data_IF_177904324434
#
_entry.id   IF_177904324434
#
_cell.length_a   1.000
_cell.length_b   1.000
_cell.length_c   1.000
_cell.angle_alpha   90.00
_cell.angle_beta   90.00
_cell.angle_gamma   90.00
#
_symmetry.space_group_name_H-M   'P 1'
#
loop_
_entity.id
_entity.type
_entity.pdbx_description
1 polymer ?
#
# COMPACT_ATOMS: atom_id res chain seq x y z
N UNK A 1 -5.15 -13.41 -18.16
CA UNK A 1 -3.63 -14.79 -17.98
C UNK A 1 -2.36 -14.26 -17.87
N UNK A 2 -1.65 -12.98 -17.95
CA UNK A 2 -0.77 -13.18 -17.77
C UNK A 2 -0.29 -12.74 -16.61
N UNK A 3 -0.88 -12.88 -15.57
CA UNK A 3 -0.31 -12.95 -14.16
C UNK A 3 0.22 -14.31 -13.65
N UNK A 4 0.34 -14.97 -14.42
CA UNK A 4 0.90 -16.39 -14.03
C UNK A 4 2.09 -16.79 -14.47
N UNK A 5 3.15 -15.71 -15.16
CA UNK A 5 4.36 -15.69 -15.16
C UNK A 5 5.55 -14.92 -14.33
N UNK A 6 6.49 -15.19 -14.31
CA UNK A 6 7.11 -14.71 -13.24
C UNK A 6 7.89 -13.31 -13.71
N UNK A 7 8.21 -13.61 -15.18
CA UNK A 7 8.42 -12.47 -15.92
C UNK A 7 7.31 -11.23 -15.96
N UNK A 8 6.53 -11.45 -16.41
CA UNK A 8 5.39 -10.77 -16.62
C UNK A 8 4.75 -9.99 -15.26
N UNK A 9 4.45 -10.62 -14.39
CA UNK A 9 4.03 -10.79 -13.04
C UNK A 9 5.30 -9.41 -12.63
N UNK A 10 6.52 -9.63 -13.26
CA UNK A 10 7.58 -8.63 -12.06
C UNK A 10 7.69 -7.62 -13.26
N UNK A 11 7.45 -7.74 -14.52
CA UNK A 11 7.23 -6.54 -15.10
C UNK A 11 5.85 -5.42 -15.05
N UNK A 12 4.80 -6.36 -14.61
CA UNK A 12 3.85 -5.43 -14.01
C UNK A 12 4.00 -4.66 -13.31
N UNK A 13 4.54 -4.65 -12.04
CA UNK A 13 4.68 -4.23 -10.76
C UNK A 13 6.00 -2.88 -11.12
N UNK A 14 6.69 -3.25 -12.16
CA UNK A 14 7.76 -2.25 -12.32
C UNK A 14 6.70 -1.25 -13.30
N UNK A 15 6.17 -1.79 -13.98
CA UNK A 15 5.25 -0.82 -15.08
C UNK A 15 4.35 0.45 -13.97
N UNK A 16 4.01 -0.73 -13.18
CA UNK A 16 3.20 0.75 -12.46
C UNK A 16 3.53 1.52 -11.29
N UNK A 17 5.27 1.24 -11.22
CA UNK A 17 6.11 1.84 -10.31
C UNK A 17 6.66 3.20 -11.36
N UNK A 18 6.34 3.39 -12.84
CA UNK A 18 7.10 3.78 -13.36
C UNK A 18 6.57 5.74 -13.45
N UNK A 19 7.23 6.55 -13.26
CA UNK A 19 6.36 7.98 -12.95
C UNK A 19 6.00 8.15 -14.55
N UNK A 20 4.89 9.30 -14.22
CA UNK A 20 4.30 8.98 -16.02
C UNK A 20 5.60 9.84 -16.98
N UNK A 21 5.35 9.70 -18.23
CA UNK A 21 6.56 10.41 -19.48
C UNK A 21 6.74 11.43 -19.48
N UNK A 22 5.49 12.63 -18.58
CA UNK A 22 6.23 13.96 -18.37
C UNK A 22 7.20 14.04 -17.46
N UNK A 23 7.29 13.27 -16.41
CA UNK A 23 8.04 13.78 -15.15
C UNK A 23 9.51 13.28 -15.83
N UNK A 24 10.33 14.22 -15.32
CA UNK A 24 12.01 14.50 -15.94
C UNK A 24 12.07 12.82 -15.34
N UNK A 25 12.16 12.63 -14.09
CA UNK A 25 12.50 10.99 -13.31
C UNK A 25 12.28 9.76 -14.63
N UNK A 26 11.30 9.43 -15.30
CA UNK A 26 11.23 8.64 -15.93
C UNK A 26 11.95 8.28 -16.92
N UNK A 27 12.90 8.95 -17.51
CA UNK A 27 13.76 8.27 -18.36
C UNK A 27 15.11 7.57 -17.69
N UNK A 28 14.78 8.44 -16.05
CA UNK A 28 16.13 8.28 -14.99
C UNK A 28 15.52 6.50 -14.60
N UNK A 29 14.27 6.13 -14.38
CA UNK A 29 13.61 4.94 -14.64
C UNK A 29 13.93 4.12 -14.94
N UNK A 30 13.67 4.13 -16.83
CA UNK A 30 14.08 3.49 -17.98
C UNK A 30 15.22 2.63 -17.38
N UNK A 31 16.28 3.52 -17.52
CA UNK A 31 17.85 3.16 -17.80
C UNK A 31 17.54 2.58 -16.51
N UNK A 32 17.47 2.91 -15.33
CA UNK A 32 17.67 1.82 -14.01
C UNK A 32 17.47 0.66 -14.16
N UNK A 33 15.79 0.25 -15.17
CA UNK A 33 14.90 -1.15 -15.66
C UNK A 33 15.94 -2.08 -16.57
N UNK A 34 16.23 -0.93 -17.31
CA UNK A 34 17.84 -1.34 -18.42
C UNK A 34 18.93 -2.20 -18.28
N UNK A 35 19.66 -0.95 -16.90
CA UNK A 35 20.97 -1.12 -17.09
C UNK A 35 20.60 -2.40 -15.54
N UNK A 36 19.75 -2.76 -14.72
CA UNK A 36 19.60 -3.67 -13.84
C UNK A 36 18.56 -5.43 -14.60
N UNK A 37 17.84 -5.34 -15.15
CA UNK A 37 17.12 -6.29 -15.77
C UNK A 37 16.82 -6.49 -17.09
N UNK A 38 18.18 -6.13 -18.04
CA UNK A 38 18.51 -5.72 -19.50
C UNK A 38 17.16 -5.35 -20.80
N UNK A 39 17.95 -5.32 -21.46
CA UNK A 39 16.69 -4.26 -22.65
C UNK A 39 14.86 -4.98 -23.00
N UNK A 40 15.68 -6.46 -23.06
CA UNK A 40 14.14 -7.31 -23.27
C UNK A 40 12.95 -6.88 -22.49
N UNK A 41 13.73 -7.26 -20.89
CA UNK A 41 12.88 -6.46 -19.60
C UNK A 41 12.33 -5.44 -19.69
N UNK A 42 12.97 -4.33 -19.95
CA UNK A 42 12.56 -3.00 -20.74
C UNK A 42 11.92 -3.21 -21.59
N UNK A 43 11.50 -4.03 -22.84
CA UNK A 43 10.61 -4.12 -23.38
C UNK A 43 9.28 -4.34 -23.41
N UNK A 44 9.42 -5.43 -22.38
CA UNK A 44 7.85 -5.95 -21.65
C UNK A 44 7.88 -5.12 -20.60
N UNK A 45 8.24 -3.98 -19.82
CA UNK A 45 7.51 -3.11 -19.14
C UNK A 45 7.22 -2.04 -20.04
N UNK A 46 7.64 -1.59 -20.91
CA UNK A 46 6.55 -0.48 -21.87
C UNK A 46 5.71 -1.10 -22.16
N UNK A 47 5.20 -2.65 -22.92
CA UNK A 47 4.39 -2.93 -23.55
C UNK A 47 3.58 -2.94 -22.76
N UNK A 48 3.50 -2.76 -21.38
CA UNK A 48 2.53 -3.39 -20.35
C UNK A 48 1.66 -1.82 -20.11
N UNK A 49 2.62 -0.34 -20.40
CA UNK A 49 2.18 0.87 -19.85
C UNK A 49 0.72 1.04 -20.21
N UNK A 50 0.81 1.11 -22.21
CA UNK A 50 -0.52 1.24 -22.77
C UNK A 50 -1.49 0.65 -21.64
N UNK A 51 -1.68 -0.52 -21.47
CA UNK A 51 -2.43 -1.52 -20.58
C UNK A 51 -3.12 -1.12 -19.38
N UNK A 52 -2.29 -0.90 -19.05
CA UNK A 52 -2.22 -0.13 -17.47
C UNK A 52 -2.95 1.16 -16.89
N UNK A 53 -2.31 2.04 -18.82
CA UNK A 53 -2.75 3.43 -18.49
C UNK A 53 -4.08 3.23 -18.77
N UNK A 54 -4.72 2.36 -19.22
CA UNK A 54 -6.60 2.31 -19.42
C UNK A 54 -7.15 1.51 -18.44
N UNK A 55 -6.31 1.26 -17.63
CA UNK A 55 -6.90 0.39 -16.23
C UNK A 55 -6.96 1.34 -15.25
N UNK A 56 -8.64 0.92 -14.67
CA UNK A 56 -8.93 1.34 -12.95
C UNK A 56 -7.81 1.36 -12.14
N UNK A 57 -8.08 2.35 -11.52
CA UNK A 57 -6.80 3.09 -10.65
C UNK A 57 -7.00 1.67 -9.64
N UNK A 58 -8.31 1.83 -8.99
CA UNK A 58 -8.98 0.73 -7.90
C UNK A 58 -8.57 -0.80 -8.10
N UNK A 59 -8.42 -0.98 -9.04
CA UNK A 59 -8.06 -2.23 -9.69
C UNK A 59 -6.80 -2.60 -9.64
N UNK A 60 -5.66 -1.98 -9.32
CA UNK A 60 -4.76 -2.24 -10.18
C UNK A 60 -3.65 -3.31 -9.04
N UNK A 61 -3.80 -2.60 -7.50
CA UNK A 61 -3.54 -3.30 -6.65
C UNK A 61 -4.11 -4.81 -6.62
N UNK A 62 -4.79 -4.92 -6.99
CA UNK A 62 -5.84 -6.54 -7.32
C UNK A 62 -4.96 -6.97 -8.44
N UNK A 63 -4.22 -6.45 -8.95
CA UNK A 63 -3.89 -7.25 -10.22
C UNK A 63 -2.57 -7.57 -10.01
N UNK A 64 -1.98 -6.89 -8.70
CA UNK A 64 -0.73 -7.16 -8.03
C UNK A 64 -0.72 -7.91 -7.07
N UNK A 65 -1.88 -8.01 -6.46
CA UNK A 65 -1.98 -9.56 -5.85
C UNK A 65 -2.40 -10.53 -6.44
N UNK A 66 -2.60 -10.58 -7.46
CA UNK A 66 -3.06 -11.96 -8.87
C UNK A 66 -1.81 -12.48 -9.36
N UNK A 67 -0.67 -11.12 -8.98
CA UNK A 67 0.94 -11.45 -9.59
C UNK A 67 1.80 -11.80 -8.53
N UNK A 68 1.33 -11.93 -7.12
CA UNK A 68 1.37 -12.61 -5.95
C UNK A 68 2.40 -14.22 -6.22
N UNK A 69 1.56 -15.20 -6.62
CA UNK A 69 1.84 -16.59 -6.80
C UNK A 69 3.07 -16.98 -7.69
N UNK A 70 2.63 -16.08 -8.99
CA UNK A 70 4.23 -16.09 -9.28
C UNK A 70 5.24 -15.34 -8.92
N UNK A 71 5.12 -14.28 -8.61
CA UNK A 71 6.20 -13.80 -7.98
C UNK A 71 6.61 -14.45 -6.82
N UNK A 72 6.43 -15.01 -6.24
CA UNK A 72 6.79 -16.24 -5.46
C UNK A 72 7.62 -17.21 -5.84
N UNK A 73 7.51 -17.62 -7.53
CA UNK A 73 8.53 -18.30 -7.94
C UNK A 73 9.52 -18.04 -8.06
N UNK A 74 10.50 -16.86 -8.22
CA UNK A 74 11.40 -16.46 -7.87
C UNK A 74 12.60 -16.93 -6.97
N UNK A 75 13.72 -17.50 -7.63
CA UNK A 75 14.74 -17.60 -6.65
C UNK A 75 14.94 -16.71 -5.27
N UNK A 76 15.72 -16.62 -4.86
CA UNK A 76 15.97 -15.90 -3.62
C UNK A 76 16.94 -14.66 -4.28
N UNK A 77 18.08 -15.04 -4.81
CA UNK A 77 18.85 -13.80 -5.85
C UNK A 77 18.19 -12.91 -6.69
N UNK A 78 16.91 -14.08 -7.47
CA UNK A 78 16.15 -13.07 -8.23
C UNK A 78 15.08 -11.88 -7.11
N UNK A 79 15.07 -12.74 -6.24
CA UNK A 79 13.87 -11.99 -5.39
C UNK A 79 14.61 -10.29 -4.90
N UNK A 80 16.10 -10.42 -4.50
CA UNK A 80 16.68 -9.46 -3.82
C UNK A 80 17.29 -8.98 -4.70
N UNK A 81 17.63 -8.87 -6.44
CA UNK A 81 17.77 -7.87 -7.14
C UNK A 81 16.33 -7.65 -7.37
N UNK A 82 15.42 -7.48 -7.45
CA UNK A 82 14.48 -7.59 -8.04
C UNK A 82 13.62 -6.53 -6.75
N UNK A 83 13.70 -6.67 -5.47
CA UNK A 83 13.01 -5.79 -4.54
C UNK A 83 14.30 -4.51 -4.28
N UNK A 84 15.68 -4.87 -4.82
CA UNK A 84 16.22 -3.38 -5.13
C UNK A 84 16.03 -2.39 -5.84
N UNK A 85 15.37 -3.07 -7.31
CA UNK A 85 15.13 -2.53 -8.10
C UNK A 85 14.23 -1.58 -7.69
N UNK A 86 13.00 -2.15 -7.31
CA UNK A 86 11.86 -1.44 -6.72
C UNK A 86 11.67 -0.72 -5.86
N UNK A 87 12.91 -0.77 -5.03
CA UNK A 87 13.45 0.62 -4.24
C UNK A 87 13.94 1.18 -4.99
N UNK A 88 15.05 1.24 -6.17
CA UNK A 88 15.43 2.53 -6.66
C UNK A 88 14.32 2.89 -7.22
N UNK A 89 13.31 2.76 -7.87
CA UNK A 89 12.34 3.07 -8.75
C UNK A 89 11.64 3.86 -7.80
N UNK A 90 11.56 3.77 -6.77
CA UNK A 90 10.46 4.33 -5.73
C UNK A 90 11.04 5.39 -5.02
N UNK A 91 12.27 5.28 -5.42
CA UNK A 91 13.09 6.33 -4.80
C UNK A 91 13.42 7.82 -6.19
N UNK A 92 13.65 7.32 -6.92
CA UNK A 92 14.08 8.11 -8.14
C UNK A 92 13.52 9.72 -8.04
N UNK A 93 12.51 10.10 -7.71
CA UNK A 93 12.42 11.66 -7.85
C UNK A 93 12.67 12.13 -6.25
N UNK A 94 12.56 11.21 -5.41
CA UNK A 94 13.21 11.58 -3.98
C UNK A 94 11.32 12.03 -3.09
N UNK A 95 10.53 11.68 -3.83
CA UNK A 95 9.23 11.89 -3.32
C UNK A 95 8.36 10.37 -3.12
N UNK A 96 8.50 9.33 -2.61
CA UNK A 96 7.20 8.18 -2.77
C UNK A 96 5.79 9.42 -2.10
N UNK A 97 4.86 8.81 -3.75
CA UNK A 97 3.31 8.99 -3.50
C UNK A 97 2.55 8.15 -2.65
N UNK A 98 1.54 7.78 -2.04
CA UNK A 98 1.04 7.12 -1.48
C UNK A 98 0.34 5.97 -2.57
N UNK A 99 0.42 5.40 -3.52
CA UNK A 99 0.14 4.69 -4.37
C UNK A 99 1.53 3.74 -4.55
N UNK A 100 2.18 4.22 -4.57
CA UNK A 100 3.58 3.56 -4.76
C UNK A 100 3.94 2.72 -3.19
N UNK A 101 3.99 3.94 -2.19
CA UNK A 101 3.76 3.37 -1.18
C UNK A 101 2.66 2.13 -0.76
N UNK A 102 1.57 2.05 -0.74
CA UNK A 102 0.83 1.16 -1.56
C UNK A 102 1.71 -0.22 -1.62
N UNK A 103 1.52 0.17 -3.11
CA UNK A 103 2.44 -0.84 -4.00
C UNK A 103 3.53 -1.48 -3.41
N UNK A 104 4.60 -0.90 -3.19
CA UNK A 104 5.90 -1.29 -2.37
C UNK A 104 5.43 -2.01 -1.20
N UNK A 105 4.62 -1.75 -0.39
CA UNK A 105 4.40 -2.15 0.89
C UNK A 105 3.91 -3.56 0.54
N UNK A 106 2.63 -3.49 -0.33
CA UNK A 106 1.80 -4.71 -0.75
C UNK A 106 2.73 -5.79 -1.03
N UNK A 107 3.24 -5.63 -1.50
CA UNK A 107 4.44 -6.53 -2.69
C UNK A 107 5.67 -7.53 -1.56
N UNK A 108 6.27 -6.31 -0.21
CA UNK A 108 7.03 -6.45 0.56
C UNK A 108 6.33 -7.45 1.72
N UNK A 109 4.85 -7.24 2.11
CA UNK A 109 4.16 -7.73 3.38
C UNK A 109 3.92 -9.49 2.25
N UNK A 110 3.60 -9.88 1.19
CA UNK A 110 3.68 -10.76 0.63
C UNK A 110 4.60 -11.70 0.31
N UNK A 111 5.74 -11.14 -0.16
CA UNK A 111 7.14 -11.72 -0.81
C UNK A 111 7.82 -11.88 0.44
N UNK A 112 8.46 -10.98 1.43
CA UNK A 112 9.23 -11.10 2.42
C UNK A 112 9.05 -12.56 3.31
N UNK A 113 7.58 -13.27 3.58
CA UNK A 113 7.59 -14.30 4.54
C UNK A 113 7.82 -15.02 3.82
N UNK A 114 7.67 -15.60 2.62
CA UNK A 114 8.34 -16.37 1.47
C UNK A 114 9.83 -16.55 1.26
N UNK A 115 10.10 -15.68 1.25
CA UNK A 115 11.94 -15.46 0.96
C UNK A 115 12.89 -15.41 1.98
N UNK A 116 12.42 -15.01 2.90
CA UNK A 116 13.20 -14.42 4.26
C UNK A 116 12.44 -14.89 5.56
N UNK A 117 13.65 -15.45 6.39
CA UNK A 117 12.91 -15.90 7.99
C UNK A 117 12.28 -14.39 8.95
N UNK A 118 11.18 -14.24 8.68
CA UNK A 118 10.70 -13.18 9.01
C UNK A 118 10.12 -13.49 10.76
N UNK A 119 10.75 -12.86 11.43
CA UNK A 119 10.39 -13.52 12.95
C UNK A 119 8.88 -12.74 13.31
N UNK A 120 8.08 -13.91 13.61
CA UNK A 120 6.30 -12.85 13.98
C UNK A 120 6.75 -11.80 14.89
N UNK A 121 5.82 -10.92 14.80
CA UNK A 121 5.62 -9.60 15.14
C UNK A 121 4.75 -9.91 16.76
N UNK A 122 5.55 -10.37 18.07
CA UNK A 122 4.34 -10.34 18.99
C UNK A 122 4.09 -9.45 19.52
N UNK A 123 2.67 -10.08 19.75
CA UNK A 123 1.79 -9.03 20.22
C UNK A 123 1.90 -8.36 22.00
N UNK A 124 2.06 -7.35 21.95
CA UNK A 124 2.16 -6.47 23.14
C UNK A 124 0.59 -5.27 23.78
N UNK A 125 0.09 -4.91 22.95
CA UNK A 125 -0.76 -3.96 23.24
C UNK A 125 -2.24 -4.73 23.31
N UNK A 126 -2.94 -4.80 24.38
CA UNK A 126 -4.57 -5.61 24.71
C UNK A 126 -5.37 -4.14 24.93
N UNK A 127 -4.80 -3.20 25.04
CA UNK A 127 -5.79 -2.12 24.94
C UNK A 127 -5.85 -1.08 23.98
N UNK A 128 -6.45 -0.75 23.78
CA UNK A 128 -6.52 0.60 22.24
C UNK A 128 -5.87 1.51 22.67
N UNK A 129 -6.66 1.56 23.63
CA UNK A 129 -6.03 3.66 24.32
C UNK A 129 -4.38 3.38 24.75
N UNK A 130 -3.88 2.72 24.92
CA UNK A 130 -2.31 2.57 24.51
C UNK A 130 -1.78 2.39 23.01
N UNK A 131 -2.98 2.74 22.12
CA UNK A 131 -2.35 2.93 20.94
C UNK A 131 -3.12 4.02 20.02
N UNK A 132 -3.62 4.96 21.02
CA UNK A 132 -4.44 5.63 20.34
C UNK A 132 -3.94 6.57 19.96
N UNK A 133 -2.66 7.50 19.80
CA UNK A 133 -1.91 8.25 18.99
C UNK A 133 -1.84 7.69 17.43
N UNK A 134 -1.17 6.44 17.26
CA UNK A 134 -1.00 5.61 16.48
C UNK A 134 -2.38 5.36 15.45
N UNK A 135 -3.34 4.60 16.44
CA UNK A 135 -4.90 4.87 15.60
C UNK A 135 -5.37 6.34 15.31
N UNK A 136 -4.86 7.15 15.81
CA UNK A 136 -5.38 8.69 15.40
C UNK A 136 -4.60 8.94 13.87
N UNK A 137 -3.23 8.93 13.87
CA UNK A 137 -2.48 8.96 12.95
C UNK A 137 -2.61 8.15 11.16
N UNK A 138 -2.99 6.78 11.64
CA UNK A 138 -3.27 6.27 10.19
C UNK A 138 -4.91 6.59 10.17
N UNK A 139 -5.93 6.68 10.78
CA UNK A 139 -7.40 7.03 10.25
C UNK A 139 -7.49 8.64 9.81
N UNK A 140 -6.53 9.42 10.61
CA UNK A 140 -6.33 11.04 10.15
C UNK A 140 -5.68 11.01 8.62
N UNK A 141 -4.89 10.04 8.00
CA UNK A 141 -4.30 10.20 6.70
C UNK A 141 -5.51 9.37 6.08
N UNK A 142 -5.98 8.30 6.43
CA UNK A 142 -7.04 7.73 5.54
C UNK A 142 -8.30 8.79 5.44
N UNK A 143 -8.89 9.52 6.56
CA UNK A 143 -9.84 10.49 5.89
C UNK A 143 -9.04 11.28 5.28
N UNK A 144 -7.97 12.09 4.80
CA UNK A 144 -7.25 12.92 4.32
C UNK A 144 -7.18 12.55 2.62
N UNK A 145 -7.22 11.28 3.07
CA UNK A 145 -6.65 11.19 1.40
C UNK A 145 -8.62 10.75 0.54
N UNK A 146 -9.21 10.34 1.41
CA UNK A 146 -10.48 10.56 1.35
C UNK A 146 -11.35 11.73 1.21
N UNK A 147 -11.16 13.09 1.80
CA UNK A 147 -11.75 14.27 1.73
C UNK A 147 -10.85 15.22 0.89
N UNK A 148 -11.59 16.52 0.98
CA UNK A 148 -11.27 17.41 0.35
C UNK A 148 -10.79 18.64 1.49
N UNK A 149 -11.65 18.70 2.66
CA UNK A 149 -11.70 19.70 3.63
C UNK A 149 -11.51 19.19 4.46
N UNK A 150 -11.64 19.61 5.74
CA UNK A 150 -10.88 19.62 7.19
C UNK A 150 -12.02 18.85 8.15
N UNK A 151 -13.54 19.57 7.59
CA UNK A 151 -14.72 18.85 8.53
C UNK A 151 -15.48 17.70 7.64
N UNK A 152 -15.07 17.68 6.55
CA UNK A 152 -15.32 16.15 6.14
C UNK A 152 -14.27 15.08 6.36
N UNK A 153 -13.14 15.24 6.51
CA UNK A 153 -12.11 14.68 7.12
C UNK A 153 -12.50 14.31 8.35
N UNK A 154 -12.78 15.17 9.10
CA UNK A 154 -12.94 15.20 10.73
C UNK A 154 -14.24 14.00 11.26
N UNK A 155 -15.17 14.38 10.47
CA UNK A 155 -16.52 13.24 10.47
C UNK A 155 -16.38 12.53 9.94
N UNK A 156 -15.50 11.88 8.83
CA UNK A 156 -15.40 10.50 8.53
C UNK A 156 -13.75 9.37 9.94
N UNK A 157 -13.24 10.48 9.99
CA UNK A 157 -12.65 9.88 11.31
C UNK A 157 -13.48 9.69 12.43
N UNK A 158 -14.31 10.53 13.35
CA UNK A 158 -15.40 10.63 14.14
C UNK A 158 -16.56 9.37 13.98
N UNK A 159 -16.50 9.38 12.99
CA UNK A 159 -17.49 8.10 12.64
C UNK A 159 -16.97 6.74 12.90
N UNK A 160 -15.58 6.70 12.28
CA UNK A 160 -14.21 5.73 12.40
C UNK A 160 -14.04 5.16 13.69
N UNK A 161 -13.88 6.10 14.55
CA UNK A 161 -13.40 5.43 16.15
C UNK A 161 -14.41 5.45 16.63
N UNK A 162 -15.79 6.06 16.64
CA UNK A 162 -17.15 5.58 17.55
C UNK A 162 -17.72 3.91 16.78
N UNK A 163 -17.28 4.08 16.01
CA UNK A 163 -17.80 2.49 15.02
C UNK A 163 -16.87 1.56 15.68
N UNK A 164 -15.81 1.72 16.41
CA UNK A 164 -14.76 0.68 17.05
C UNK A 164 -15.16 1.20 18.23
N UNK A 165 -15.07 1.78 18.91
CA UNK A 165 -15.33 2.50 20.09
C UNK A 165 -13.34 2.77 20.62
N UNK A 166 -13.02 3.59 19.30
CA UNK A 166 -11.47 4.16 20.01
C UNK A 166 -12.19 5.45 21.02
N UNK A 167 -11.59 6.00 22.15
CA UNK A 167 -11.48 6.75 22.69
C UNK A 167 -10.54 7.82 22.80
N UNK A 168 -10.41 9.10 22.40
CA UNK A 168 -8.69 10.02 22.35
C UNK A 168 -8.46 9.74 21.17
N UNK A 169 -9.21 9.35 20.10
CA UNK A 169 -8.68 10.05 18.63
C UNK A 169 -9.05 11.08 17.90
N UNK A 170 -8.46 11.93 17.52
CA UNK A 170 -8.71 13.76 17.01
C UNK A 170 -7.88 13.37 16.11
N UNK A 171 -8.79 13.89 15.12
CA UNK A 171 -8.23 14.49 13.37
C UNK A 171 -6.55 14.89 13.99
N UNK A 172 -5.82 14.52 12.95
CA UNK A 172 -4.42 15.04 12.91
C UNK A 172 -4.26 16.22 12.05
N UNK A 173 -3.21 16.46 11.97
CA UNK A 173 -2.95 18.19 10.75
C UNK A 173 -2.57 16.84 9.55
N UNK A 174 -3.16 17.64 8.17
CA UNK A 174 -2.62 16.99 6.73
C UNK A 174 -1.25 16.95 6.98
N UNK A 175 -0.47 15.97 6.61
CA UNK A 175 1.23 15.38 6.62
C UNK A 175 1.06 14.66 5.66
N UNK A 176 1.92 15.62 4.63
CA UNK A 176 2.40 14.75 3.45
C UNK A 176 3.48 14.01 3.35
N UNK A 177 4.20 13.86 4.39
CA UNK A 177 5.30 12.86 4.93
C UNK A 177 4.21 11.24 5.20
N UNK A 178 4.86 10.09 4.57
CA UNK A 178 4.70 9.00 4.81
C UNK A 178 5.27 8.17 6.48
N UNK A 179 6.24 9.15 7.03
CA UNK A 179 7.14 8.79 8.24
C UNK A 179 6.30 8.22 9.11
N UNK A 180 5.06 9.12 9.58
CA UNK A 180 4.14 9.23 11.00
C UNK A 180 3.48 7.98 10.52
N UNK A 181 3.09 7.98 9.00
CA UNK A 181 2.36 6.84 8.80
C UNK A 181 2.97 5.39 9.18
N UNK A 182 4.03 5.32 8.78
CA UNK A 182 4.85 3.96 8.89
C UNK A 182 5.03 3.81 10.27
N UNK A 183 5.36 5.23 11.34
CA UNK A 183 5.81 4.42 12.62
C UNK A 183 4.84 3.69 13.45
N UNK A 184 3.68 4.42 13.19
CA UNK A 184 2.00 4.25 13.74
C UNK A 184 1.67 2.79 13.52
N UNK A 185 1.64 2.43 11.93
CA UNK A 185 1.56 0.87 11.39
C UNK A 185 2.66 -0.03 12.13
N UNK A 186 3.86 0.29 12.07
CA UNK A 186 4.81 -0.53 12.86
C UNK A 186 4.68 -0.68 14.09
N UNK A 187 3.44 0.01 14.71
CA UNK A 187 3.31 -0.36 16.59
C UNK A 187 1.93 -1.18 16.29
N UNK A 188 1.17 -0.74 15.37
CA UNK A 188 -0.14 -1.17 15.46
C UNK A 188 -0.24 -2.69 14.92
N UNK A 189 0.96 -3.52 14.26
CA UNK A 189 1.63 -4.72 13.94
C UNK A 189 1.33 -5.43 15.38
N UNK A 190 1.89 -4.56 16.54
CA UNK A 190 2.01 -5.02 18.04
C UNK A 190 0.79 -5.57 18.47
N UNK A 191 -0.33 -4.88 18.04
CA UNK A 191 -1.40 -4.74 18.60
C UNK A 191 -2.10 -6.44 18.63
N UNK A 192 -3.26 -6.41 19.61
CA UNK A 192 -4.25 -7.77 19.71
C UNK A 192 -4.77 -7.81 18.82
N UNK A 193 -4.81 -9.43 18.16
CA UNK A 193 -5.89 -9.73 16.93
C UNK A 193 -7.41 -9.15 17.04
N UNK A 194 -8.01 -8.50 18.52
CA UNK A 194 -9.44 -8.31 18.57
C UNK A 194 -9.51 -6.32 18.17
N UNK A 195 -8.06 -5.99 18.78
CA UNK A 195 -7.82 -4.62 18.40
C UNK A 195 -7.63 -4.67 16.78
N UNK A 196 -6.40 -5.07 16.27
CA UNK A 196 -7.05 -5.17 14.61
C UNK A 196 -8.12 -5.30 13.86
N UNK A 197 -9.08 -5.81 14.24
CA UNK A 197 -10.12 -6.28 13.82
C UNK A 197 -10.71 -4.94 13.84
N UNK A 198 -10.83 -4.31 14.91
CA UNK A 198 -11.45 -3.22 15.17
C UNK A 198 -10.79 -2.07 14.54
N UNK A 199 -9.28 -1.86 13.89
CA UNK A 199 -9.29 -1.10 13.44
C UNK A 199 -9.40 -0.90 12.31
N UNK A 200 -9.48 -2.80 10.99
CA UNK A 200 -10.20 -2.01 9.81
C UNK A 200 -11.91 -2.03 9.98
N UNK A 201 -12.34 -2.48 10.95
CA UNK A 201 -13.60 -1.97 10.60
C UNK A 201 -13.88 -0.37 10.38
N UNK A 202 -13.07 0.53 11.63
CA UNK A 202 -13.06 1.84 11.41
C UNK A 202 -12.38 2.16 10.27
N UNK A 203 -11.41 1.67 10.00
CA UNK A 203 -11.12 2.23 8.56
C UNK A 203 -11.90 1.91 7.08
N UNK A 204 -12.89 1.04 7.32
CA UNK A 204 -14.19 0.27 6.16
C UNK A 204 -15.06 1.69 6.86
N UNK A 205 -15.28 1.83 8.01
CA UNK A 205 -16.64 2.94 8.22
C UNK A 205 -15.86 4.22 7.66
N UNK A 206 -14.55 4.76 7.67
CA UNK A 206 -13.96 6.05 7.18
C UNK A 206 -14.07 6.61 5.54
N UNK A 207 -13.93 4.82 5.29
CA UNK A 207 -14.18 5.53 3.76
C UNK A 207 -15.48 5.00 3.46
N UNK A 208 -16.23 4.39 3.96
CA UNK A 208 -17.79 4.63 3.68
C UNK A 208 -19.00 5.85 3.93
N UNK A 209 -18.12 6.87 4.75
CA UNK A 209 -18.74 7.83 5.48
C UNK A 209 -19.85 8.83 4.70
N UNK A 210 -18.60 8.96 3.70
CA UNK A 210 -19.43 10.51 2.71
C UNK A 210 -20.41 9.78 1.55
N UNK A 211 -19.79 7.93 1.48
CA UNK A 211 -20.82 7.03 0.47
C UNK A 211 -19.79 6.92 -1.15
N UNK A 212 -18.57 7.98 -0.99
CA UNK A 212 -17.91 7.63 -2.23
C UNK A 212 -16.52 7.07 -2.22
N UNK A 213 -16.15 5.89 -1.88
CA UNK A 213 -14.84 5.41 -2.36
C UNK A 213 -14.14 5.82 -3.04
N UNK A 214 -12.90 6.48 -3.06
CA UNK A 214 -12.11 7.02 -3.48
C UNK A 214 -10.78 5.37 -3.97
N UNK A 215 -10.03 5.60 -5.13
CA UNK A 215 -9.33 4.76 -5.64
C UNK A 215 -7.85 4.57 -4.57
N UNK A 216 -7.38 5.94 -4.00
CA UNK A 216 -6.50 5.74 -2.82
C UNK A 216 -6.99 5.30 -1.39
N UNK A 217 -8.06 5.59 -0.91
CA UNK A 217 -8.61 4.78 -0.11
C UNK A 217 -8.85 3.23 0.00
N UNK A 218 -9.48 2.78 -1.36
CA UNK A 218 -9.05 1.34 -1.39
C UNK A 218 -7.67 0.75 -1.24
N UNK A 219 -7.22 1.16 -1.80
CA UNK A 219 -5.64 1.01 -2.08
C UNK A 219 -5.18 0.72 -0.39
N UNK A 220 -5.01 1.77 0.33
CA UNK A 220 -4.39 2.44 1.80
C UNK A 220 -5.38 1.32 2.62
N UNK A 221 -6.42 0.86 2.57
CA UNK A 221 -7.22 -0.05 3.43
C UNK A 221 -6.71 -1.25 3.06
N UNK A 222 -6.58 -1.94 2.23
CA UNK A 222 -6.17 -2.77 1.31
C UNK A 222 -4.97 -3.13 1.95
N UNK A 223 -4.28 -1.75 1.63
CA UNK A 223 -2.44 -2.13 2.22
C UNK A 223 -2.45 -2.58 3.42
N UNK A 224 -3.04 -1.53 4.37
CA UNK A 224 -3.41 -2.17 5.82
C UNK A 224 -3.54 -2.94 6.26
N UNK A 225 -4.77 -3.82 6.15
CA UNK A 225 -4.89 -4.62 6.12
C UNK A 225 -4.03 -6.25 5.89
N UNK A 226 -3.54 -5.83 4.71
CA UNK A 226 -1.97 -6.55 4.68
C UNK A 226 -1.32 -6.67 5.68
N UNK A 227 -0.55 -5.19 6.04
CA UNK A 227 0.51 -5.10 6.91
C UNK A 227 -0.33 -5.79 8.11
N UNK A 228 -1.42 -5.53 8.83
CA UNK A 228 -1.72 -5.90 9.91
C UNK A 228 -1.97 -7.48 9.96
N UNK A 229 -2.18 -8.11 8.53
CA UNK A 229 -2.75 -9.57 8.35
C UNK A 229 -3.82 -9.55 8.64
N UNK A 230 -4.82 -8.88 8.58
CA UNK A 230 -6.29 -8.89 8.85
C UNK A 230 -7.46 -8.84 7.60
N UNK A 231 -8.10 -10.06 7.19
CA UNK A 231 -8.91 -9.63 6.03
C UNK A 231 -9.63 -8.82 6.08
N UNK A 232 -9.88 -8.48 4.89
CA UNK A 232 -10.65 -7.27 4.89
C UNK A 232 -11.37 -7.88 3.12
N UNK A 233 -12.96 -7.07 3.06
CA UNK A 233 -13.61 -7.74 2.23
C UNK A 233 -13.99 -6.04 1.51
N UNK A 234 -13.00 -5.64 0.69
CA UNK A 234 -13.66 -4.48 -0.42
C UNK A 234 -14.45 -4.45 -1.56
N UNK A 235 -15.16 -4.44 -1.79
CA UNK A 235 -16.42 -4.14 -2.81
C UNK A 235 -16.49 -2.57 -3.57
N UNK A 236 -15.67 -2.46 -4.44
CA UNK A 236 -15.81 -1.39 -5.55
C UNK A 236 -17.26 -1.33 -5.62
N UNK A 237 -17.91 -0.19 -5.36
CA UNK A 237 -19.55 0.00 -5.39
C UNK A 237 -19.92 0.65 -7.08
#
# INVERSE_FOLDING_TARGET
ETARDTYTARALVVALLLAPEERFVHQQQLDMVQAEQGMDFLKHVLRLLPVLNGFPADERLILVEKAIPALKQLSLSQYQSYRQLLVKLAKADGQIDIFEWCLYRLVLQYLNPHFETVQPVAAKHAKAEKLSAEIATVLSALAWYGNDNENAARAALDAAAKSAGFSGVQLQPRDHSLKPLNLALAKLTEAYPHIKGRFVKAMKTCMDHDGVQRPVELDLVRTIAAILEVPVVLSAV
#
